data_IF_082754740497
#
_entry.id   IF_082754740497
#
_cell.length_a   1.000
_cell.length_b   1.000
_cell.length_c   1.000
_cell.angle_alpha   90.00
_cell.angle_beta   90.00
_cell.angle_gamma   90.00
#
_symmetry.space_group_name_H-M   'P 1'
#
loop_
_entity.id
_entity.type
_entity.pdbx_description
1 polymer ?
#
# COMPACT_ATOMS: atom_id res chain seq x y z
N UNK A 1 12.68 23.93 -5.03
CA UNK A 1 11.73 23.28 -4.28
C UNK A 1 10.20 22.68 -5.27
N UNK A 2 10.88 21.50 -5.78
CA UNK A 2 10.04 20.00 -6.17
C UNK A 2 9.67 19.44 -5.37
N UNK A 3 8.68 19.48 -4.76
CA UNK A 3 8.00 17.98 -4.20
C UNK A 3 6.34 18.30 -4.53
N UNK A 4 6.60 17.86 -5.80
CA UNK A 4 4.25 18.32 -6.04
C UNK A 4 4.00 17.33 -6.98
N UNK A 5 4.53 16.20 -7.24
CA UNK A 5 4.06 14.68 -8.31
C UNK A 5 3.85 13.99 -8.25
N UNK A 6 5.38 13.29 -7.69
CA UNK A 6 4.80 11.45 -7.37
C UNK A 6 3.55 11.42 -5.95
N UNK A 7 3.57 12.29 -4.71
CA UNK A 7 2.62 11.81 -3.65
C UNK A 7 1.22 12.51 -4.07
N UNK A 8 1.07 12.86 -5.05
CA UNK A 8 -0.38 13.17 -5.92
C UNK A 8 -1.16 11.80 -6.24
N UNK A 9 -0.21 10.62 -6.69
CA UNK A 9 -0.69 9.28 -6.69
C UNK A 9 -1.06 8.34 -5.83
N UNK A 10 -0.92 8.86 -4.54
CA UNK A 10 -1.36 7.66 -3.34
C UNK A 10 -2.25 8.05 -2.54
N UNK A 11 -2.92 7.74 -1.97
CA UNK A 11 -4.35 7.80 -1.57
C UNK A 11 -3.86 8.72 -0.14
N UNK A 12 -4.99 9.55 0.15
CA UNK A 12 -4.08 10.53 1.10
C UNK A 12 -5.16 10.47 2.60
N UNK A 13 -5.43 8.77 2.58
CA UNK A 13 -6.10 8.53 3.83
C UNK A 13 -4.98 7.93 4.72
N UNK A 14 -5.41 8.19 6.07
CA UNK A 14 -4.37 8.16 6.62
C UNK A 14 -5.38 7.40 8.39
N UNK A 15 -5.30 6.34 8.93
CA UNK A 15 -5.69 5.62 10.02
C UNK A 15 -4.51 5.66 11.39
N UNK A 16 -4.97 5.93 12.50
CA UNK A 16 -4.76 5.42 13.81
C UNK A 16 -4.78 4.42 14.24
N UNK A 17 -3.62 3.76 14.73
CA UNK A 17 -3.80 2.42 15.30
C UNK A 17 -4.03 2.26 16.44
N UNK A 18 -5.41 1.69 16.95
CA UNK A 18 -6.25 1.30 18.37
C UNK A 18 -4.79 0.75 19.06
N UNK A 19 -5.43 0.87 20.29
CA UNK A 19 -4.09 0.19 21.40
C UNK A 19 -4.70 -1.66 21.40
N UNK A 20 -5.44 -2.09 20.82
CA UNK A 20 -5.60 -3.67 20.53
C UNK A 20 -4.56 -3.57 19.56
N UNK A 21 -5.04 -3.15 18.08
CA UNK A 21 -4.10 -2.97 16.94
C UNK A 21 -2.14 -2.76 17.14
N UNK A 22 -2.13 -2.04 18.01
CA UNK A 22 -0.41 -2.14 18.85
C UNK A 22 -0.19 -2.90 19.40
N UNK A 23 -0.85 -3.55 20.31
CA UNK A 23 -0.54 -4.66 21.20
C UNK A 23 -0.06 -5.33 20.21
N UNK A 24 -0.97 -5.80 19.39
CA UNK A 24 -0.59 -7.40 18.11
C UNK A 24 0.64 -6.98 17.88
N UNK A 25 0.84 -5.71 17.13
CA UNK A 25 2.39 -5.34 16.52
C UNK A 25 3.73 -5.89 16.90
N UNK A 26 3.27 -5.18 18.41
CA UNK A 26 4.00 -5.46 19.69
C UNK A 26 4.54 -6.35 19.90
N UNK A 27 3.52 -7.69 19.97
CA UNK A 27 3.45 -8.70 19.57
C UNK A 27 3.91 -9.93 19.14
N UNK A 28 4.30 -9.15 17.67
CA UNK A 28 5.21 -10.05 16.78
C UNK A 28 6.53 -10.18 17.53
N UNK A 29 7.52 -11.37 16.53
CA UNK A 29 8.91 -11.38 17.14
C UNK A 29 9.63 -10.39 16.82
N UNK A 30 10.77 -10.44 17.75
CA UNK A 30 11.17 -8.84 18.12
C UNK A 30 12.42 -8.96 16.57
N UNK A 31 12.51 -9.45 15.90
CA UNK A 31 13.11 -9.32 14.49
C UNK A 31 12.25 -8.35 13.18
N UNK A 32 11.28 -8.32 14.06
CA UNK A 32 10.12 -7.32 13.10
C UNK A 32 10.01 -5.83 13.69
N UNK A 33 10.60 -4.94 11.93
CA UNK A 33 10.42 -3.67 12.31
C UNK A 33 9.41 -3.05 13.46
N UNK A 34 9.56 -2.18 14.11
CA UNK A 34 8.21 -1.48 15.20
C UNK A 34 7.50 -0.88 13.75
N UNK A 35 5.89 -0.82 14.10
CA UNK A 35 4.84 -0.54 13.07
C UNK A 35 5.19 1.20 13.85
N UNK A 36 4.60 1.48 12.69
CA UNK A 36 4.22 3.17 13.18
C UNK A 36 2.49 3.50 13.78
N UNK A 37 2.66 4.42 14.87
CA UNK A 37 0.97 4.58 15.41
C UNK A 37 0.27 4.62 13.97
N UNK A 38 0.52 6.08 13.45
CA UNK A 38 0.04 6.43 12.33
C UNK A 38 0.36 5.20 10.74
N UNK A 39 -0.46 5.03 9.86
CA UNK A 39 -0.24 5.05 8.38
C UNK A 39 -0.83 5.17 7.73
N UNK A 40 -0.23 5.19 6.67
CA UNK A 40 -0.91 6.16 5.85
C UNK A 40 -1.24 4.92 4.46
N UNK A 41 -2.20 5.17 3.81
CA UNK A 41 -2.85 4.35 2.70
C UNK A 41 -1.79 4.33 1.31
N UNK A 42 -1.15 2.99 1.30
CA UNK A 42 -0.37 2.59 0.03
C UNK A 42 -1.02 2.30 -1.84
N UNK A 43 -2.24 2.17 -1.09
CA UNK A 43 -3.32 2.13 -2.97
C UNK A 43 -3.31 3.67 -3.49
N UNK A 44 -3.15 3.16 -4.93
CA UNK A 44 -3.31 4.40 -5.59
C UNK A 44 -4.51 5.43 -5.13
N UNK A 45 -4.79 6.75 -5.46
CA UNK A 45 -5.33 7.91 -5.49
C UNK A 45 -7.01 7.37 -5.95
N UNK A 46 -8.13 6.96 -5.45
CA UNK A 46 -9.13 7.20 -6.72
C UNK A 46 -9.66 5.45 -6.39
N UNK A 47 -8.36 4.74 -5.63
CA UNK A 47 -8.94 3.44 -5.58
C UNK A 47 -10.18 2.95 -4.71
N UNK A 48 -10.87 2.26 -5.87
CA UNK A 48 -12.39 1.80 -4.96
C UNK A 48 -11.86 0.83 -3.21
N UNK A 49 -13.22 0.43 -2.25
CA UNK A 49 -12.83 -0.41 -1.50
C UNK A 49 -11.90 0.09 -0.28
N UNK A 50 -11.64 -0.43 0.29
CA UNK A 50 -10.85 -0.61 1.68
C UNK A 50 -9.59 -0.08 1.02
N UNK A 51 -9.16 0.88 1.72
CA UNK A 51 -7.39 1.65 2.30
C UNK A 51 -6.60 0.05 2.70
N UNK A 52 -5.64 0.64 2.59
CA UNK A 52 -4.18 -0.59 3.11
C UNK A 52 -3.25 -0.22 3.29
N UNK A 53 -2.54 -0.37 4.25
CA UNK A 53 -0.97 -0.15 4.49
C UNK A 53 -0.08 -1.46 5.23
N UNK A 54 1.15 -1.36 4.98
CA UNK A 54 2.13 -2.29 5.23
C UNK A 54 1.95 -2.37 6.74
N UNK A 55 1.87 -2.73 7.76
CA UNK A 55 2.16 -2.96 9.33
C UNK A 55 3.54 -3.09 9.61
N UNK A 56 3.74 -4.40 9.70
CA UNK A 56 4.98 -5.57 9.34
C UNK A 56 4.87 -6.45 8.77
N UNK A 57 6.77 -6.84 8.27
CA UNK A 57 6.72 -8.00 7.76
C UNK A 57 7.61 -9.02 8.91
N UNK A 58 7.24 -10.42 8.95
CA UNK A 58 7.69 -11.25 9.76
C UNK A 58 7.97 -12.88 8.95
N UNK A 59 9.04 -12.77 8.80
CA UNK A 59 9.53 -13.65 7.65
C UNK A 59 8.91 -13.81 6.32
N UNK A 60 7.89 -14.87 5.94
CA UNK A 60 7.00 -14.31 4.87
C UNK A 60 5.77 -14.04 4.70
N UNK A 61 5.51 -13.69 5.60
CA UNK A 61 4.00 -13.14 6.64
C UNK A 61 4.11 -12.00 6.47
N UNK A 62 2.98 -11.12 6.00
CA UNK A 62 3.12 -9.57 5.68
C UNK A 62 1.39 -9.27 6.34
N UNK A 63 1.53 -8.45 7.58
CA UNK A 63 0.85 -7.61 8.30
C UNK A 63 0.19 -6.64 7.73
N UNK A 64 -1.14 -6.68 7.06
CA UNK A 64 -1.48 -5.52 6.49
C UNK A 64 -2.28 -5.14 7.26
N UNK A 65 -2.60 -3.77 7.36
CA UNK A 65 -3.77 -3.30 8.24
C UNK A 65 -4.76 -2.27 6.94
N UNK A 66 -6.17 -2.99 6.89
CA UNK A 66 -7.38 -2.30 6.12
C UNK A 66 -8.05 -1.78 6.72
N UNK A 67 -8.65 -1.11 6.45
CA UNK A 67 -9.64 0.19 7.07
C UNK A 67 -10.24 1.05 5.85
N UNK A 68 -11.72 1.12 6.40
CA UNK A 68 -12.95 1.57 5.59
C UNK A 68 -12.69 3.51 6.57
N UNK A 69 -14.01 3.50 6.66
CA UNK A 69 -14.46 5.19 7.59
C UNK A 69 -15.17 4.25 8.58
N UNK A 70 -15.26 2.91 8.97
CA UNK A 70 -16.49 2.33 9.88
C UNK A 70 -15.31 1.24 10.32
N UNK A 71 -14.38 0.65 9.64
CA UNK A 71 -13.76 -0.12 10.91
C UNK A 71 -11.99 -0.31 10.38
N UNK A 72 -11.66 -0.96 10.71
CA UNK A 72 -9.92 -1.91 10.92
C UNK A 72 -9.76 -2.72 11.14
N UNK A 73 -8.94 -3.99 10.49
CA UNK A 73 -8.38 -4.97 10.78
C UNK A 73 -7.34 -5.47 10.06
N UNK A 74 -6.53 -6.36 10.59
CA UNK A 74 -5.03 -6.69 10.93
C UNK A 74 -5.11 -7.58 10.09
N UNK A 75 -4.87 -8.06 8.94
CA UNK A 75 -4.87 -9.20 8.57
C UNK A 75 -3.18 -9.85 7.53
N UNK A 76 -3.29 -11.30 7.22
CA UNK A 76 -1.86 -11.85 7.29
C UNK A 76 -2.24 -12.22 5.30
N UNK A 77 -1.60 -11.35 4.40
CA UNK A 77 -1.78 -11.44 3.27
C UNK A 77 -0.33 -11.74 2.58
N UNK A 78 -0.09 -12.18 1.33
CA UNK A 78 1.23 -12.70 0.84
C UNK A 78 1.16 -11.49 -0.21
N UNK A 79 2.68 -11.10 -0.65
CA UNK A 79 2.84 -9.99 -1.88
C UNK A 79 1.79 -10.38 -3.12
N UNK A 80 1.34 -9.79 -3.80
CA UNK A 80 1.06 -9.79 -4.85
C UNK A 80 1.91 -10.18 -5.74
N UNK A 81 1.57 -11.35 -6.25
CA UNK A 81 2.56 -12.11 -7.20
C UNK A 81 2.60 -11.44 -8.72
N UNK A 82 4.21 -11.08 -9.27
CA UNK A 82 3.53 -10.46 -10.44
C UNK A 82 3.20 -10.99 -11.88
N UNK A 83 1.72 -11.21 -12.07
CA UNK A 83 1.35 -11.90 -12.92
C UNK A 83 2.15 -12.35 -14.14
N UNK A 84 2.64 -13.41 -14.38
CA UNK A 84 3.80 -13.83 -15.36
C UNK A 84 3.63 -12.69 -16.78
N UNK A 85 2.07 -11.92 -17.18
CA UNK A 85 2.09 -11.05 -18.34
C UNK A 85 2.45 -9.59 -18.18
N UNK A 86 2.81 -9.06 -17.20
CA UNK A 86 2.49 -7.74 -16.63
C UNK A 86 4.23 -7.36 -16.81
N UNK A 87 5.07 -6.95 -17.79
CA UNK A 87 6.19 -6.21 -18.53
C UNK A 87 6.54 -5.07 -17.42
N UNK A 88 6.32 -5.24 -16.24
CA UNK A 88 6.33 -4.01 -15.74
C UNK A 88 6.03 -3.76 -13.89
N UNK A 89 7.53 -4.11 -13.66
CA UNK A 89 7.53 -3.80 -11.80
C UNK A 89 7.25 -4.48 -10.98
N UNK A 90 7.80 -5.12 -9.94
CA UNK A 90 7.53 -5.99 -8.57
C UNK A 90 6.49 -5.01 -8.10
N UNK A 91 5.19 -5.48 -7.93
CA UNK A 91 4.55 -5.04 -7.41
C UNK A 91 4.28 -5.20 -6.06
N UNK A 92 4.44 -4.34 -4.81
CA UNK A 92 4.95 -4.00 -3.50
C UNK A 92 3.52 -4.19 -2.80
N UNK A 93 2.57 -4.61 -3.15
CA UNK A 93 1.10 -4.55 -2.72
C UNK A 93 0.43 -5.68 -2.57
N UNK A 94 -0.25 -6.20 -1.41
CA UNK A 94 -1.00 -7.70 -1.55
C UNK A 94 -1.70 -8.26 -2.26
N UNK A 95 -1.92 -9.70 -2.17
CA UNK A 95 -2.88 -9.96 -3.25
C UNK A 95 -3.80 -9.57 -3.10
N UNK A 96 -4.20 -8.79 -4.07
CA UNK A 96 -6.04 -8.82 -4.38
C UNK A 96 -6.00 -6.92 -4.12
N UNK A 97 -5.01 -6.48 -4.10
CA UNK A 97 -5.47 -5.14 -3.67
C UNK A 97 -5.98 -4.14 -4.68
N UNK A 98 -6.99 -3.53 -4.93
CA UNK A 98 -7.60 -2.70 -5.72
C UNK A 98 -6.99 -1.48 -5.94
N UNK A 99 -7.26 -1.07 -7.51
CA UNK A 99 -6.41 -0.39 -7.71
C UNK A 99 -5.21 -1.10 -8.76
N UNK A 100 -5.19 -0.74 -9.90
CA UNK A 100 -4.93 -1.15 -11.56
C UNK A 100 -3.24 -1.44 -11.09
N UNK A 101 -2.58 -1.91 -11.63
CA UNK A 101 -1.07 -2.38 -11.82
C UNK A 101 -0.57 -1.48 -13.10
N UNK A 102 -1.44 -0.49 -13.37
CA UNK A 102 -1.22 0.47 -14.29
C UNK A 102 0.29 1.10 -14.27
N UNK A 103 1.15 0.44 -14.91
CA UNK A 103 2.05 1.05 -15.07
C UNK A 103 2.05 1.98 -16.14
N UNK A 104 1.26 3.34 -16.33
CA UNK A 104 1.21 4.17 -16.82
C UNK A 104 2.56 4.83 -17.31
N UNK A 105 2.93 3.95 -18.47
CA UNK A 105 3.62 4.63 -19.30
C UNK A 105 2.78 5.55 -19.95
N UNK A 106 3.08 6.89 -19.33
CA UNK A 106 3.45 8.43 -19.61
C UNK A 106 3.60 8.32 -20.97
N UNK A 107 3.07 7.59 -22.45
CA UNK A 107 3.62 7.93 -23.73
C UNK A 107 3.65 9.65 -23.68
N UNK A 108 4.50 10.54 -23.38
CA UNK A 108 4.71 11.17 -23.62
C UNK A 108 4.19 11.60 -25.16
N UNK A 109 3.26 12.48 -25.42
CA UNK A 109 2.98 12.91 -26.74
C UNK A 109 3.74 13.77 -27.42
N UNK A 110 4.72 13.03 -27.77
CA UNK A 110 5.83 14.48 -28.59
C UNK A 110 4.62 15.30 -29.66
N UNK A 111 4.43 15.80 -29.09
CA UNK A 111 3.32 16.92 -29.93
C UNK A 111 5.06 17.50 -30.22
N UNK A 112 5.17 16.72 -31.81
CA UNK A 112 5.78 17.67 -32.93
C UNK A 112 5.01 18.31 -33.74
N UNK A 113 4.58 19.31 -33.64
CA UNK A 113 3.95 20.18 -35.02
C UNK A 113 3.89 21.78 -34.58
N UNK A 114 4.40 22.86 -35.45
CA UNK A 114 5.20 22.82 -36.19
C UNK A 114 6.01 23.96 -36.29
#
# INVERSE_FOLDING_TARGET
>A
MSIECEELMICPARITLDAAQMAFFNGLPTEAPSVQAELGCELEQGHDGSHASLGQQVEDTMWWVQWTLSASEVNPYTWCRPHRSAATGDCNLFTGHPGGHSATKRQWRTEEAA
#
